data_IF_830645906073
#
_entry.id   IF_830645906073
#
_cell.length_a   1.000
_cell.length_b   1.000
_cell.length_c   1.000
_cell.angle_alpha   90.00
_cell.angle_beta   90.00
_cell.angle_gamma   90.00
#
_symmetry.space_group_name_H-M   'P 1'
#
loop_
_entity.id
_entity.type
_entity.pdbx_description
1 polymer ?
#
# COMPACT_ATOMS: atom_id res chain seq x y z
N UNK A 1 66.50 -47.28 13.93
CA UNK A 1 65.51 -48.17 14.23
C UNK A 1 64.98 -47.10 15.55
N UNK A 2 62.95 -46.60 14.85
CA UNK A 2 62.64 -46.23 16.19
C UNK A 2 62.43 -46.40 17.20
N UNK A 3 62.93 -46.12 18.59
CA UNK A 3 62.38 -46.59 19.82
C UNK A 3 60.72 -46.90 20.37
N UNK A 4 60.28 -47.72 20.71
CA UNK A 4 59.13 -47.74 21.27
C UNK A 4 58.39 -46.35 21.76
N UNK A 5 59.32 -45.86 22.65
CA UNK A 5 59.39 -44.53 23.30
C UNK A 5 58.59 -43.20 21.80
N UNK A 6 59.63 -43.28 21.05
CA UNK A 6 59.54 -42.57 19.75
C UNK A 6 58.14 -42.41 19.07
N UNK A 7 57.68 -44.12 19.05
CA UNK A 7 56.48 -44.54 18.86
C UNK A 7 55.48 -43.77 19.44
N UNK A 8 55.04 -43.69 20.52
CA UNK A 8 54.77 -43.17 21.23
C UNK A 8 54.38 -41.57 21.52
N UNK A 9 55.42 -41.20 21.14
CA UNK A 9 55.30 -39.62 21.53
C UNK A 9 54.70 -39.26 19.83
N UNK A 10 55.16 -39.68 18.64
CA UNK A 10 54.33 -39.37 17.33
C UNK A 10 53.01 -39.59 17.38
N UNK A 11 52.75 -40.71 18.41
CA UNK A 11 50.78 -41.03 18.38
C UNK A 11 50.48 -39.54 19.30
N UNK A 12 50.88 -39.22 20.11
CA UNK A 12 50.29 -38.31 20.93
C UNK A 12 50.29 -36.86 20.10
N UNK A 13 51.30 -36.76 19.89
CA UNK A 13 51.66 -35.59 18.44
C UNK A 13 50.25 -35.56 17.38
N UNK A 14 50.45 -36.79 16.62
CA UNK A 14 49.17 -36.89 15.60
C UNK A 14 47.52 -36.80 16.25
N UNK A 15 47.71 -37.38 17.92
CA UNK A 15 46.59 -36.95 18.27
C UNK A 15 45.99 -35.43 18.38
N UNK A 16 46.79 -34.90 18.97
CA UNK A 16 46.85 -33.32 19.31
C UNK A 16 46.37 -32.69 17.76
N UNK A 17 46.87 -33.08 16.55
CA UNK A 17 46.47 -32.98 15.04
C UNK A 17 45.31 -32.90 14.58
N UNK A 18 44.82 -33.87 14.82
CA UNK A 18 43.51 -34.24 14.13
C UNK A 18 42.76 -33.84 15.15
N UNK A 19 40.99 -33.63 14.59
CA UNK A 19 40.28 -33.89 15.38
C UNK A 19 39.54 -34.51 15.82
N UNK A 20 39.22 -34.99 17.24
CA UNK A 20 38.74 -35.86 17.73
C UNK A 20 36.96 -36.27 17.38
N UNK A 21 36.73 -36.90 17.51
CA UNK A 21 35.21 -37.30 17.97
C UNK A 21 34.24 -36.33 18.20
N UNK A 22 34.80 -35.94 19.80
CA UNK A 22 33.97 -34.70 20.10
C UNK A 22 33.98 -33.26 19.59
N UNK A 23 35.15 -33.23 18.61
CA UNK A 23 35.09 -31.99 17.69
C UNK A 23 34.26 -32.27 16.89
N UNK A 24 33.99 -33.08 16.45
CA UNK A 24 32.92 -33.49 14.94
C UNK A 24 31.31 -33.23 15.51
N UNK A 25 30.99 -34.04 16.83
CA UNK A 25 30.07 -34.10 16.87
C UNK A 25 28.97 -32.68 16.75
N UNK A 26 29.32 -31.69 16.72
CA UNK A 26 28.77 -30.36 16.68
C UNK A 26 28.95 -29.65 15.26
N UNK A 27 29.21 -30.66 14.47
CA UNK A 27 29.58 -30.12 13.00
C UNK A 27 27.90 -30.56 12.27
N UNK A 28 27.44 -30.01 11.60
CA UNK A 28 26.67 -30.09 10.94
C UNK A 28 26.38 -31.23 10.01
N UNK A 29 26.30 -32.71 9.54
CA UNK A 29 26.49 -33.45 8.83
C UNK A 29 25.50 -33.14 7.33
N UNK A 30 26.01 -33.69 6.06
CA UNK A 30 25.82 -32.96 4.72
C UNK A 30 24.02 -33.23 4.84
N UNK A 31 24.06 -34.27 5.38
CA UNK A 31 21.63 -34.44 5.50
C UNK A 31 21.46 -33.79 6.27
N UNK A 32 21.52 -32.76 7.57
CA UNK A 32 21.15 -32.06 8.00
C UNK A 32 21.00 -30.54 7.31
N UNK A 33 22.35 -30.15 6.74
CA UNK A 33 22.35 -29.32 6.15
C UNK A 33 21.44 -29.36 4.22
N UNK A 34 21.59 -30.10 4.10
CA UNK A 34 20.47 -30.47 2.90
C UNK A 34 18.82 -30.01 3.33
N UNK A 35 18.97 -31.00 4.51
CA UNK A 35 17.19 -30.95 5.10
C UNK A 35 17.00 -29.40 5.22
N UNK A 36 17.74 -28.59 5.87
CA UNK A 36 17.79 -27.22 6.61
C UNK A 36 17.48 -26.13 5.07
N UNK A 37 18.35 -27.00 4.21
CA UNK A 37 18.44 -26.12 2.55
C UNK A 37 17.41 -26.36 2.02
N UNK A 38 16.65 -27.56 2.20
CA UNK A 38 15.39 -27.32 1.49
C UNK A 38 14.27 -27.13 2.36
N UNK A 39 14.23 -27.05 3.70
CA UNK A 39 13.46 -26.05 4.13
C UNK A 39 13.10 -24.55 3.93
N UNK A 40 14.65 -23.95 3.55
CA UNK A 40 14.88 -23.10 3.57
C UNK A 40 13.91 -22.49 1.72
N UNK A 41 14.55 -23.54 1.18
CA UNK A 41 13.86 -22.96 -0.09
C UNK A 41 12.39 -23.54 -0.40
N UNK A 42 11.51 -24.28 0.13
CA UNK A 42 10.38 -24.24 0.34
C UNK A 42 9.73 -23.19 1.06
N UNK A 43 10.18 -22.66 1.79
CA UNK A 43 9.76 -21.07 2.85
C UNK A 43 10.49 -20.00 1.80
N UNK A 44 11.07 -20.09 0.44
CA UNK A 44 10.79 -19.01 -0.33
C UNK A 44 10.12 -19.18 -1.17
N UNK A 45 9.77 -20.33 -1.76
CA UNK A 45 8.80 -20.80 -2.98
C UNK A 45 7.23 -20.44 -2.52
N UNK A 46 7.45 -20.67 -0.90
CA UNK A 46 5.56 -19.54 -0.16
C UNK A 46 5.79 -18.03 -0.06
N UNK A 47 6.84 -17.72 0.20
CA UNK A 47 7.13 -16.36 0.03
C UNK A 47 6.92 -16.02 -1.15
N UNK A 48 7.52 -16.06 -2.73
CA UNK A 48 7.50 -15.65 -3.91
C UNK A 48 6.12 -15.67 -4.07
N UNK A 49 5.13 -16.82 -3.67
CA UNK A 49 4.15 -16.74 -3.99
C UNK A 49 2.96 -15.30 -3.52
N UNK A 50 3.32 -15.14 -2.29
CA UNK A 50 2.46 -14.35 -1.34
C UNK A 50 2.72 -13.06 -2.20
N UNK A 51 4.06 -12.53 -2.61
CA UNK A 51 4.96 -11.62 -3.51
C UNK A 51 3.45 -11.29 -4.61
N UNK A 52 3.66 -12.52 -5.64
CA UNK A 52 2.94 -12.48 -6.30
C UNK A 52 1.29 -12.37 -6.62
N UNK A 53 0.79 -12.61 -4.86
CA UNK A 53 -0.67 -12.24 -4.93
C UNK A 53 -0.69 -10.86 -4.73
N UNK A 54 0.03 -10.60 -3.67
CA UNK A 54 0.14 -9.20 -3.38
C UNK A 54 0.38 -8.08 -4.58
N UNK A 55 1.04 -8.40 -5.63
CA UNK A 55 1.31 -7.82 -6.50
C UNK A 55 -0.06 -7.66 -7.51
N UNK A 56 -0.92 -8.93 -7.29
CA UNK A 56 -2.04 -8.58 -7.89
C UNK A 56 -3.02 -7.67 -7.41
N UNK A 57 -2.96 -7.81 -6.07
CA UNK A 57 -4.16 -6.71 -5.19
C UNK A 57 -3.63 -5.53 -4.98
N UNK A 58 -2.08 -4.91 -5.28
CA UNK A 58 -1.95 -4.06 -5.66
C UNK A 58 -2.55 -3.22 -6.83
N UNK A 59 -2.65 -4.05 -7.78
CA UNK A 59 -2.94 -3.88 -9.24
C UNK A 59 -4.55 -3.28 -8.91
N UNK A 60 -5.10 -4.19 -8.44
CA UNK A 60 -7.05 -4.14 -8.26
C UNK A 60 -6.84 -2.81 -7.00
N UNK A 61 -6.28 -2.44 -6.86
CA UNK A 61 -6.05 -1.24 -5.61
C UNK A 61 -6.18 0.09 -6.48
N UNK A 62 -5.34 -0.06 -7.18
CA UNK A 62 -4.81 0.45 -8.35
C UNK A 62 -6.12 1.22 -9.43
N UNK A 63 -7.06 -0.05 -9.99
CA UNK A 63 -7.90 0.02 -10.30
C UNK A 63 -8.98 0.98 -9.80
N UNK A 64 -9.08 0.38 -8.37
CA UNK A 64 -10.16 1.21 -7.86
C UNK A 64 -9.73 2.98 -7.39
N UNK A 65 -8.80 2.88 -6.89
CA UNK A 65 -8.43 4.33 -6.81
C UNK A 65 -8.21 5.55 -8.20
N UNK A 66 -8.06 4.74 -9.16
CA UNK A 66 -8.68 5.53 -10.49
C UNK A 66 -10.29 5.52 -11.06
N UNK A 67 -11.34 4.82 -10.36
CA UNK A 67 -12.52 4.80 -10.56
C UNK A 67 -12.84 5.86 -9.26
N UNK A 68 -11.89 5.83 -8.37
CA UNK A 68 -12.47 7.24 -7.49
C UNK A 68 -12.26 8.12 -7.81
N UNK A 69 -11.14 8.53 -8.39
CA UNK A 69 -11.00 9.49 -9.38
C UNK A 69 -11.43 10.33 -9.83
N UNK A 70 -11.95 9.42 -11.33
CA UNK A 70 -12.63 9.45 -12.01
C UNK A 70 -14.73 9.92 -11.61
N UNK A 71 -14.95 9.13 -10.51
CA UNK A 71 -15.86 9.61 -9.95
C UNK A 71 -15.90 11.19 -9.25
N UNK A 72 -14.54 11.57 -8.85
CA UNK A 72 -14.63 12.38 -7.69
C UNK A 72 -14.85 13.88 -8.58
N UNK A 73 -13.89 13.75 -9.80
CA UNK A 73 -13.95 14.81 -11.14
C UNK A 73 -15.38 14.89 -11.48
N UNK A 74 -16.38 13.82 -11.87
CA UNK A 74 -17.54 14.21 -12.40
C UNK A 74 -18.49 14.66 -10.97
N UNK A 75 -18.35 14.88 -10.20
CA UNK A 75 -18.81 15.47 -8.79
C UNK A 75 -18.34 16.84 -9.01
N UNK A 76 -17.34 16.94 -9.31
CA UNK A 76 -16.93 18.43 -9.03
C UNK A 76 -17.49 19.32 -10.34
N UNK A 77 -17.43 18.40 -11.48
CA UNK A 77 -18.05 19.49 -12.85
C UNK A 77 -19.45 19.60 -12.22
N UNK A 78 -20.08 18.75 -11.67
CA UNK A 78 -21.70 18.62 -11.37
C UNK A 78 -22.01 19.54 -10.42
N UNK A 79 -21.36 19.94 -9.53
CA UNK A 79 -21.06 21.10 -8.29
C UNK A 79 -20.77 22.67 -9.19
N UNK A 80 -19.89 22.39 -10.27
CA UNK A 80 -19.76 23.49 -10.63
C UNK A 80 -20.89 24.25 -11.65
N UNK A 81 -21.74 23.17 -11.71
CA UNK A 81 -22.64 23.48 -12.78
C UNK A 81 -23.75 24.20 -11.91
N UNK A 82 -24.29 23.64 -10.46
CA UNK A 82 -25.50 23.68 -9.72
C UNK A 82 -25.06 24.71 -8.97
N UNK A 83 -23.63 25.34 -8.70
CA UNK A 83 -22.78 26.75 -8.67
C UNK A 83 -23.61 27.86 -9.67
N UNK A 84 -23.60 27.79 -10.90
CA UNK A 84 -24.00 28.37 -11.91
C UNK A 84 -25.30 28.44 -12.52
N UNK A 85 -25.90 27.49 -11.67
CA UNK A 85 -27.56 27.49 -11.93
C UNK A 85 -28.02 28.40 -10.95
N UNK A 86 -27.19 28.28 -9.55
CA UNK A 86 -28.00 29.21 -8.20
C UNK A 86 -27.54 30.10 -8.60
N UNK A 87 -26.86 30.83 -9.02
CA UNK A 87 -25.92 32.50 -9.56
C UNK A 87 -27.00 32.79 -10.87
N UNK A 88 -27.24 31.98 -11.82
CA UNK A 88 -28.39 32.72 -12.87
C UNK A 88 -29.50 32.82 -12.13
N UNK A 89 -30.62 31.60 -10.86
CA UNK A 89 -31.55 32.18 -10.13
C UNK A 89 -31.14 33.44 -9.61
N UNK A 90 -30.49 33.62 -9.03
CA UNK A 90 -30.41 35.01 -7.78
C UNK A 90 -30.21 35.89 -8.86
N UNK A 91 -29.69 36.22 -9.66
CA UNK A 91 -29.20 37.46 -10.78
C UNK A 91 -30.41 37.25 -11.60
N UNK A 92 -31.22 36.42 -12.30
CA UNK A 92 -32.61 37.24 -12.98
C UNK A 92 -33.68 36.47 -12.20
N UNK A 93 -33.89 36.05 -11.02
CA UNK A 93 -35.20 36.05 -10.63
C UNK A 93 -35.18 36.76 -9.18
N UNK A 94 -33.89 36.72 -8.40
CA UNK A 94 -34.22 37.23 -7.15
C UNK A 94 -33.48 38.94 -7.50
N UNK A 95 -32.48 39.18 -8.12
CA UNK A 95 -32.16 40.57 -8.57
C UNK A 95 -33.05 41.45 -9.35
N UNK A 96 -33.85 40.51 -10.17
CA UNK A 96 -34.03 41.22 -11.68
C UNK A 96 -35.75 41.23 -11.48
N UNK A 97 -36.22 40.10 -11.58
CA UNK A 97 -37.59 39.69 -11.82
C UNK A 97 -38.60 40.06 -10.76
N UNK A 98 -38.43 39.78 -9.26
CA UNK A 98 -39.00 40.10 -8.15
C UNK A 98 -38.81 41.58 -8.07
N UNK A 99 -37.92 42.25 -7.71
CA UNK A 99 -38.02 43.62 -7.63
C UNK A 99 -38.83 44.34 -8.57
N UNK A 100 -38.86 44.38 -10.07
CA UNK A 100 -39.97 44.36 -11.06
C UNK A 100 -41.30 44.07 -10.43
N UNK A 101 -41.50 43.06 -10.44
CA UNK A 101 -42.95 42.83 -10.03
C UNK A 101 -43.41 43.05 -8.67
N UNK A 102 -42.68 43.20 -7.66
CA UNK A 102 -42.84 44.36 -6.42
C UNK A 102 -43.32 46.10 -6.87
N UNK A 103 -42.43 46.31 -8.14
CA UNK A 103 -42.93 47.77 -7.93
C UNK A 103 -43.89 48.10 -9.13
N UNK A 104 -44.18 46.67 -10.27
CA UNK A 104 -45.53 47.05 -10.88
C UNK A 104 -46.72 46.58 -9.55
N UNK A 105 -46.93 46.00 -8.70
CA UNK A 105 -48.16 45.68 -8.12
C UNK A 105 -48.26 47.01 -6.59
N UNK A 106 -47.35 47.56 -6.38
CA UNK A 106 -47.01 48.97 -5.19
C UNK A 106 -47.30 50.17 -6.55
N UNK A 107 -47.14 50.28 -7.67
CA UNK A 107 -47.72 51.06 -8.82
C UNK A 107 -48.97 50.77 -8.39
N UNK A 108 -49.65 49.50 -9.20
CA UNK A 108 -51.21 49.22 -8.90
C UNK A 108 -51.72 49.23 -7.55
N UNK A 109 -51.52 49.41 -6.43
CA UNK A 109 -52.44 49.66 -5.75
C UNK A 109 -51.97 50.57 -4.40
N UNK A 110 -50.73 51.95 -5.82
CA UNK A 110 -50.98 53.37 -4.86
C UNK A 110 -50.26 53.07 -3.26
N UNK A 111 -49.33 52.24 -3.08
CA UNK A 111 -48.45 52.47 -2.02
C UNK A 111 -47.15 53.09 -2.67
N UNK A 112 -46.54 53.57 -1.48
CA UNK A 112 -45.18 54.65 -1.91
C UNK A 112 -44.51 52.91 -2.11
N UNK A 113 -43.65 53.20 -3.00
CA UNK A 113 -42.23 52.79 -3.18
C UNK A 113 -41.40 52.21 -2.32
N UNK A 114 -41.12 51.27 -1.24
CA UNK A 114 -40.34 50.70 -0.78
C UNK A 114 -38.55 51.01 -1.19
N UNK A 115 -38.82 52.21 -0.55
CA UNK A 115 -36.69 52.55 -0.95
C UNK A 115 -35.90 50.99 -1.13
N UNK A 116 -35.23 51.26 -2.42
CA UNK A 116 -33.60 49.96 -2.12
C UNK A 116 -33.22 49.50 -0.75
#
# INVERSE_FOLDING_TARGET
>A
MLTKKDIIQLLQAFTKVFATKKDLENFATKKEMKKQHNEVVQKLEFVQSDIKSMKSDIKTVQSDVKNVQETLNNLTEMTGDILSWTDDIHKEIVMEKLPQRVHRIEKHLGFPVLAD
#
